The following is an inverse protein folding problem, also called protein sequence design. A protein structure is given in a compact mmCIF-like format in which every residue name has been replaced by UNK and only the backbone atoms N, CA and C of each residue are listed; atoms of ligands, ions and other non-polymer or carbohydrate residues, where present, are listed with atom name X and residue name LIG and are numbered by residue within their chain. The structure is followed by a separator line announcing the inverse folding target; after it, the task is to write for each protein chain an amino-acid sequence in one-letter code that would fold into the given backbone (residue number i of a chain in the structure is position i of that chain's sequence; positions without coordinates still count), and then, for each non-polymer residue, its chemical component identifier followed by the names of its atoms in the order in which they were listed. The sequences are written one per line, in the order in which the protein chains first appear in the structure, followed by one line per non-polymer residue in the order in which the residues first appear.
data_IF_904030542768
#
_entry.id   IF_904030542768
#
_cell.length_a   1.000
_cell.length_b   1.000
_cell.length_c   1.000
_cell.angle_alpha   90.00
_cell.angle_beta   90.00
_cell.angle_gamma   90.00
#
_symmetry.space_group_name_H-M   'P 1'
#
loop_
_entity.id
_entity.type
_entity.pdbx_description
1 polymer ?
#
# COMPACT_ATOMS: atom_id res chain seq x y z
N UNK A 1 -8.53 -4.07 31.63
CA UNK A 1 -9.68 -4.16 32.85
C UNK A 1 -10.96 -4.35 32.12
N UNK A 2 -11.45 -5.89 31.85
CA UNK A 2 -12.41 -5.72 31.26
C UNK A 2 -14.31 -5.62 32.06
N UNK A 3 -14.31 -4.41 32.53
CA UNK A 3 -15.28 -4.54 33.67
C UNK A 3 -16.49 -4.04 32.77
N UNK A 4 -16.64 -3.58 31.91
CA UNK A 4 -18.14 -3.79 30.74
C UNK A 4 -18.13 -5.17 30.32
N UNK A 5 -17.18 -6.40 29.88
CA UNK A 5 -17.34 -7.46 29.30
C UNK A 5 -17.46 -8.61 30.56
N UNK A 6 -16.99 -8.37 31.11
CA UNK A 6 -16.98 -9.01 32.56
C UNK A 6 -18.52 -8.59 33.01
N UNK A 7 -19.25 -7.49 33.43
CA UNK A 7 -20.73 -7.43 33.67
C UNK A 7 -21.74 -8.14 32.51
N UNK A 8 -21.50 -8.20 31.59
CA UNK A 8 -22.16 -8.56 30.10
C UNK A 8 -21.86 -9.77 30.36
N UNK A 9 -21.34 -10.91 30.38
CA UNK A 9 -20.58 -12.12 30.23
C UNK A 9 -21.06 -12.69 31.94
N UNK A 10 -20.91 -12.23 33.33
CA UNK A 10 -20.85 -12.83 34.06
C UNK A 10 -19.50 -13.25 34.64
N UNK A 11 -18.33 -13.29 34.00
CA UNK A 11 -17.56 -13.62 34.01
C UNK A 11 -16.33 -13.22 34.82
N UNK A 12 -15.88 -14.00 35.83
CA UNK A 12 -14.55 -12.97 36.31
C UNK A 12 -13.57 -12.45 35.46
N UNK A 13 -13.77 -11.45 34.94
CA UNK A 13 -12.90 -10.50 33.74
C UNK A 13 -11.30 -10.91 34.32
N UNK A 14 -10.75 -11.62 33.01
CA UNK A 14 -8.97 -11.74 33.20
C UNK A 14 -8.74 -10.43 32.94
N UNK A 15 -6.99 -11.07 33.30
CA UNK A 15 -6.17 -9.36 32.86
C UNK A 15 -5.77 -9.55 31.61
N UNK A 16 -6.21 -7.94 30.99
CA UNK A 16 -6.04 -8.24 29.80
C UNK A 16 -4.65 -8.63 29.35
N UNK A 17 -3.61 -8.22 30.12
CA UNK A 17 -2.41 -8.39 29.80
C UNK A 17 -1.71 -9.86 29.31
N UNK A 18 -2.32 -11.02 30.27
CA UNK A 18 -2.25 -12.00 29.91
C UNK A 18 -3.18 -12.62 29.39
N UNK A 19 -3.90 -12.38 28.47
CA UNK A 19 -4.70 -12.50 27.33
C UNK A 19 -3.84 -11.97 25.75
N UNK A 20 -3.39 -10.76 26.10
CA UNK A 20 -2.71 -10.27 25.42
C UNK A 20 -1.13 -10.93 24.87
N UNK A 21 -0.71 -11.49 26.13
CA UNK A 21 1.00 -12.00 26.47
C UNK A 21 0.51 -13.32 25.75
N UNK A 22 -0.93 -14.10 25.83
CA UNK A 22 -1.12 -15.59 25.30
C UNK A 22 -1.02 -15.45 24.00
N UNK A 23 -2.09 -14.70 23.44
CA UNK A 23 -2.36 -14.30 21.88
C UNK A 23 -0.84 -13.98 21.15
N UNK A 24 -0.04 -13.21 21.81
CA UNK A 24 1.55 -12.90 20.94
C UNK A 24 2.23 -14.01 21.40
N UNK A 25 2.02 -15.12 21.95
CA UNK A 25 3.04 -16.29 22.04
C UNK A 25 2.37 -17.06 20.85
N UNK A 26 0.98 -17.15 20.34
CA UNK A 26 0.21 -17.65 19.74
C UNK A 26 0.13 -17.40 18.40
N UNK A 27 1.38 -16.26 18.07
CA UNK A 27 1.51 -15.27 17.00
C UNK A 27 -0.14 -14.80 16.79
N UNK A 28 -1.02 -14.41 17.52
CA UNK A 28 -2.14 -13.96 16.87
C UNK A 28 -1.87 -11.97 17.44
N UNK A 29 -2.39 -11.50 16.50
CA UNK A 29 -2.49 -10.28 16.36
C UNK A 29 -3.61 -9.40 16.46
N UNK A 30 -3.53 -8.41 17.68
CA UNK A 30 -4.64 -8.15 18.39
C UNK A 30 -4.62 -6.55 17.79
N UNK A 31 -5.83 -6.19 17.40
CA UNK A 31 -6.10 -5.35 17.25
C UNK A 31 -7.16 -4.11 17.58
N UNK A 32 -7.02 -3.18 17.68
CA UNK A 32 -7.83 -1.97 18.48
C UNK A 32 -9.33 -1.30 18.07
N UNK A 33 -9.31 -1.80 17.08
CA UNK A 33 -10.79 -1.50 16.18
C UNK A 33 -11.39 -2.65 15.06
N UNK A 34 -12.36 -2.24 14.73
CA UNK A 34 -12.97 -3.33 13.89
C UNK A 34 -12.34 -3.19 12.59
N UNK A 35 -12.18 -1.70 12.06
CA UNK A 35 -11.65 -1.12 10.91
C UNK A 35 -10.51 -1.70 10.50
N UNK A 36 -9.13 -1.67 11.50
CA UNK A 36 -8.17 -2.37 11.53
C UNK A 36 -8.13 -3.97 11.28
N UNK A 37 -9.27 -4.38 11.67
CA UNK A 37 -9.35 -6.52 11.36
C UNK A 37 -9.36 -6.40 10.03
N UNK A 38 -10.08 -5.72 9.58
CA UNK A 38 -10.68 -5.24 7.79
C UNK A 38 -9.46 -5.15 7.28
N UNK A 39 -8.34 -4.27 7.38
CA UNK A 39 -7.60 -3.28 6.68
C UNK A 39 -6.23 -4.69 6.73
N UNK A 40 -6.28 -5.24 8.21
CA UNK A 40 -5.29 -6.63 8.40
C UNK A 40 -5.59 -7.86 7.37
N UNK A 41 -6.93 -7.99 7.37
CA UNK A 41 -7.18 -8.61 6.82
C UNK A 41 -7.64 -8.97 4.89
N UNK A 42 -7.42 -8.04 4.59
CA UNK A 42 -7.21 -7.46 2.93
C UNK A 42 -5.48 -7.54 2.93
N UNK A 43 -4.76 -6.82 3.61
CA UNK A 43 -3.19 -7.35 3.55
C UNK A 43 -2.94 -8.92 3.80
N UNK A 44 -2.88 -9.39 4.40
CA UNK A 44 -2.71 -10.82 4.59
C UNK A 44 -3.47 -12.12 4.04
N UNK A 45 -4.89 -11.83 3.61
CA UNK A 45 -5.23 -12.72 2.64
C UNK A 45 -4.52 -12.21 1.04
N UNK A 46 -3.86 -11.22 1.04
CA UNK A 46 -3.93 -11.03 -0.84
C UNK A 46 -2.70 -10.59 -0.90
N UNK A 47 -1.75 -10.62 -0.05
CA UNK A 47 -0.30 -9.77 -0.76
C UNK A 47 0.44 -11.16 -0.18
N UNK A 48 2.09 -11.19 -0.62
CA UNK A 48 3.52 -11.78 0.11
C UNK A 48 3.59 -11.32 1.20
N UNK A 49 3.90 -11.71 2.15
CA UNK A 49 4.63 -11.54 3.47
C UNK A 49 6.05 -11.10 3.39
N UNK A 50 6.14 -9.91 3.70
CA UNK A 50 7.43 -9.31 3.54
C UNK A 50 8.52 -9.94 4.49
N UNK A 51 9.64 -9.98 4.04
CA UNK A 51 10.87 -10.76 3.92
C UNK A 51 11.72 -9.99 5.69
N UNK A 52 11.52 -8.98 5.41
CA UNK A 52 12.20 -7.90 6.79
C UNK A 52 11.09 -6.47 6.87
N UNK A 53 11.82 -5.58 7.32
CA UNK A 53 11.21 -4.40 7.11
C UNK A 53 11.96 -3.48 6.83
N UNK A 54 12.36 -3.62 5.60
CA UNK A 54 12.92 -2.46 4.80
C UNK A 54 12.19 -1.90 3.88
N UNK A 55 11.70 -0.71 3.79
CA UNK A 55 9.97 -0.24 2.72
C UNK A 55 10.78 0.70 1.58
N UNK A 56 10.52 0.88 0.06
CA UNK A 56 10.64 1.70 -0.65
C UNK A 56 9.63 2.51 -0.35
N UNK A 57 9.62 3.83 -0.95
CA UNK A 57 8.05 4.87 -1.06
C UNK A 57 8.17 5.14 -2.64
N UNK A 58 7.24 4.52 -3.52
CA UNK A 58 7.15 5.64 -4.54
C UNK A 58 6.02 6.59 -4.55
N UNK A 59 6.39 7.64 -4.71
CA UNK A 59 4.71 8.90 -4.76
C UNK A 59 4.78 9.98 -6.34
N UNK A 60 3.73 10.33 -6.27
CA UNK A 60 3.25 10.85 -7.32
C UNK A 60 3.45 12.46 -6.05
N UNK A 61 4.07 12.53 -5.48
CA UNK A 61 4.02 13.93 -4.24
C UNK A 61 5.15 13.86 -3.21
N UNK A 62 5.68 14.78 -2.99
CA UNK A 62 6.76 14.51 -1.83
C UNK A 62 6.24 14.69 0.05
N UNK A 63 4.57 15.31 -0.41
CA UNK A 63 4.18 15.48 0.77
C UNK A 63 3.83 14.44 1.84
N UNK A 64 3.26 13.09 0.68
CA UNK A 64 2.84 12.37 1.11
C UNK A 64 4.17 11.30 1.15
N UNK A 65 5.13 11.66 0.52
CA UNK A 65 6.72 10.54 0.82
C UNK A 65 7.11 11.01 2.08
N UNK A 66 7.11 11.67 2.97
CA UNK A 66 7.57 12.31 3.90
C UNK A 66 6.67 12.13 4.98
N UNK A 67 5.69 12.04 5.51
CA UNK A 67 4.52 11.64 6.05
C UNK A 67 4.18 9.74 5.88
N UNK A 68 4.11 9.44 4.99
CA UNK A 68 4.31 7.60 5.40
C UNK A 68 5.50 7.46 5.66
N UNK A 69 7.25 8.29 5.01
CA UNK A 69 8.14 7.37 5.54
C UNK A 69 8.26 7.95 7.49
N UNK A 70 8.07 8.72 8.01
CA UNK A 70 8.10 9.07 9.32
C UNK A 70 6.65 7.77 9.93
N UNK A 71 5.74 7.84 8.94
CA UNK A 71 5.06 6.79 10.21
C UNK A 71 5.36 5.52 10.17
N UNK A 72 6.56 5.00 8.71
CA UNK A 72 7.08 3.80 8.55
C UNK A 72 8.25 3.51 10.11
N UNK A 73 8.67 4.88 9.37
CA UNK A 73 9.94 4.44 11.50
C UNK A 73 9.58 4.79 12.30
N UNK A 74 8.26 5.10 12.76
CA UNK A 74 7.34 5.44 13.85
C UNK A 74 6.84 3.60 14.48
N UNK A 75 6.56 2.74 13.09
CA UNK A 75 5.61 1.56 13.18
C UNK A 75 7.19 0.52 13.55
N UNK A 76 7.93 0.83 13.46
CA UNK A 76 9.22 0.02 13.39
C UNK A 76 9.45 -0.57 12.04
N UNK A 77 9.60 0.16 10.97
CA UNK A 77 9.61 0.06 9.63
C UNK A 77 10.87 0.66 9.04
N UNK A 78 11.80 0.07 8.69
CA UNK A 78 12.79 1.43 7.80
C UNK A 78 12.79 1.54 6.67
N UNK A 79 13.28 2.98 6.32
CA UNK A 79 13.31 3.71 4.98
C UNK A 79 14.37 3.86 4.49
N UNK A 80 15.34 2.71 4.31
CA UNK A 80 16.96 2.65 3.67
C UNK A 80 17.41 3.68 2.71
N UNK A 81 18.21 4.22 2.53
CA UNK A 81 18.35 4.78 1.12
C UNK A 81 18.75 3.63 0.29
N UNK A 82 18.74 4.12 -1.25
CA UNK A 82 18.56 3.19 -2.10
C UNK A 82 20.38 3.60 -3.05
N UNK A 83 20.63 2.66 -3.37
CA UNK A 83 22.06 2.87 -4.50
C UNK A 83 21.69 3.51 -5.66
N UNK A 84 23.15 4.33 -5.62
CA UNK A 84 23.21 5.19 -7.39
C UNK A 84 22.91 4.55 -8.02
N UNK A 85 23.31 3.04 -8.21
CA UNK A 85 22.34 2.16 -9.56
C UNK A 85 21.28 2.75 -9.47
N UNK A 86 20.29 1.94 -8.35
CA UNK A 86 18.82 2.60 -8.87
C UNK A 86 18.39 3.54 -8.79
N UNK A 87 18.96 5.07 -8.99
CA UNK A 87 18.64 6.19 -8.51
C UNK A 87 19.06 6.66 -9.93
N UNK A 88 20.45 6.07 -10.71
CA UNK A 88 20.96 6.22 -12.44
C UNK A 88 19.44 5.89 -13.07
N UNK A 89 18.83 4.56 -12.84
CA UNK A 89 17.98 3.72 -13.36
C UNK A 89 16.71 4.92 -13.61
N UNK A 90 16.03 4.93 -12.40
CA UNK A 90 14.36 5.74 -12.10
C UNK A 90 14.99 7.48 -12.78
N UNK A 91 16.23 7.70 -12.38
CA UNK A 91 16.14 8.86 -13.18
C UNK A 91 16.55 9.37 -14.40
N UNK A 92 16.55 8.36 -15.58
CA UNK A 92 16.69 8.80 -17.18
C UNK A 92 15.40 8.97 -17.16
N UNK A 93 14.31 8.67 -16.03
CA UNK A 93 12.71 8.84 -16.58
C UNK A 93 12.19 10.29 -16.12
N UNK A 94 13.07 10.75 -15.13
CA UNK A 94 12.60 11.81 -14.12
C UNK A 94 13.62 13.30 -14.38
N UNK A 95 12.98 14.30 -14.50
CA UNK A 95 13.74 15.35 -14.25
C UNK A 95 14.46 16.04 -13.32
N UNK A 96 16.02 16.77 -13.72
CA UNK A 96 17.24 16.92 -12.59
C UNK A 96 16.69 17.06 -11.48
N UNK A 97 15.74 17.69 -11.35
CA UNK A 97 15.42 18.01 -9.29
C UNK A 97 15.09 17.26 -8.88
N UNK A 98 14.27 15.76 -9.30
CA UNK A 98 13.76 14.72 -8.48
C UNK A 98 14.51 14.49 -7.16
N UNK A 99 13.74 14.03 -6.08
CA UNK A 99 14.40 13.66 -4.69
C UNK A 99 15.28 13.10 -4.74
N UNK A 100 15.95 11.86 -5.94
CA UNK A 100 17.03 11.26 -5.83
C UNK A 100 17.62 10.02 -4.72
N UNK A 101 16.49 9.88 -4.32
CA UNK A 101 16.63 9.19 -3.13
C UNK A 101 14.92 8.18 -2.35
N UNK A 102 15.10 7.37 -1.33
CA UNK A 102 13.95 6.59 -0.99
C UNK A 102 13.58 7.70 0.11
N UNK A 103 12.02 8.44 0.04
CA UNK A 103 11.20 7.99 -1.26
C UNK A 103 11.56 9.25 -1.96
N UNK A 104 10.99 7.90 -2.95
CA UNK A 104 10.80 8.22 -4.81
C UNK A 104 10.17 8.97 -5.14
N UNK A 105 9.86 10.33 -5.38
CA UNK A 105 8.95 10.84 -5.55
C UNK A 105 9.12 11.41 -7.51
N UNK A 106 7.92 11.32 -7.91
CA UNK A 106 7.99 11.19 -9.64
C UNK A 106 7.50 12.36 -10.04
N UNK A 107 7.71 13.51 -9.22
CA UNK A 107 7.31 15.03 -9.04
C UNK A 107 6.04 15.31 -10.46
N UNK A 108 5.07 14.34 -10.12
CA UNK A 108 3.75 14.69 -10.92
C UNK A 108 4.19 14.23 -12.23
N UNK A 109 4.82 13.23 -12.87
CA UNK A 109 5.01 13.09 -14.37
C UNK A 109 3.88 12.44 -14.65
N UNK A 110 4.01 12.80 -16.50
CA UNK A 110 2.73 12.60 -17.28
C UNK A 110 3.01 11.06 -17.78
N UNK A 111 4.46 10.61 -17.78
CA UNK A 111 4.83 9.26 -18.11
C UNK A 111 4.17 8.04 -17.15
N UNK A 112 3.25 7.57 -17.55
CA UNK A 112 2.61 6.31 -17.03
C UNK A 112 3.16 5.07 -16.78
N UNK A 113 4.72 4.63 -17.47
CA UNK A 113 5.04 3.97 -17.17
C UNK A 113 6.33 3.87 -16.17
N UNK A 114 6.68 4.99 -15.72
CA UNK A 114 7.75 5.21 -14.29
C UNK A 114 7.40 4.82 -12.92
N UNK A 115 6.29 5.01 -13.27
CA UNK A 115 5.84 4.35 -11.79
C UNK A 115 6.18 3.13 -11.50
N UNK A 116 5.87 2.70 -12.63
CA UNK A 116 6.24 0.92 -12.17
C UNK A 116 7.80 0.52 -13.02
N UNK A 117 8.32 1.09 -13.10
CA UNK A 117 9.79 1.26 -13.03
C UNK A 117 10.31 1.48 -11.78
N UNK A 118 9.83 2.28 -11.51
CA UNK A 118 10.30 2.76 -9.73
C UNK A 118 10.50 1.49 -8.83
N UNK A 119 9.14 1.28 -8.80
CA UNK A 119 8.56 0.36 -8.24
C UNK A 119 9.50 -1.15 -8.67
N UNK A 120 9.44 -1.34 -10.02
CA UNK A 120 10.29 -2.51 -10.32
C UNK A 120 11.79 -2.27 -10.07
N UNK A 121 12.33 -1.17 -9.58
CA UNK A 121 13.55 -1.40 -9.46
C UNK A 121 14.17 -1.56 -7.90
N UNK A 122 13.09 -0.83 -7.03
CA UNK A 122 12.89 -0.98 -6.11
C UNK A 122 12.89 -2.39 -5.08
N UNK A 123 11.72 -3.29 -5.77
CA UNK A 123 11.72 -4.81 -5.89
C UNK A 123 13.02 -5.49 -6.24
N UNK A 124 13.79 -5.11 -7.27
CA UNK A 124 15.06 -5.94 -7.51
C UNK A 124 15.77 -5.85 -6.48
N UNK A 125 15.83 -4.83 -5.67
CA UNK A 125 17.02 -4.43 -4.39
C UNK A 125 16.73 -5.54 -3.07
N UNK A 126 17.70 -6.26 -2.88
CA UNK A 126 17.51 -6.87 -1.67
C UNK A 126 17.59 -5.82 -0.36
N UNK A 127 17.94 -4.58 -0.50
CA UNK A 127 17.99 -3.47 0.56
C UNK A 127 16.37 -3.32 0.84
N UNK A 128 15.41 -4.02 -0.11
CA UNK A 128 14.03 -3.65 -0.29
C UNK A 128 13.45 -4.99 0.36
N UNK A 129 12.44 -4.93 1.05
CA UNK A 129 11.55 -6.06 1.46
C UNK A 129 9.51 -5.97 1.15
N UNK A 130 9.46 -4.61 1.02
CA UNK A 130 7.97 -3.85 0.72
C UNK A 130 8.05 -2.60 -0.16
N UNK A 131 7.32 -2.49 -0.57
CA UNK A 131 7.45 -1.19 -1.33
C UNK A 131 5.81 -0.74 -1.15
N UNK A 132 5.56 0.62 -0.89
CA UNK A 132 4.76 1.26 -0.90
C UNK A 132 4.31 2.48 -2.02
N UNK A 133 3.15 2.31 -2.61
CA UNK A 133 3.33 3.17 -3.70
C UNK A 133 2.33 4.21 -3.84
N UNK A 134 1.74 5.19 -3.85
CA UNK A 134 0.64 6.33 -3.58
C UNK A 134 0.59 7.03 -4.66
N UNK A 135 -0.70 7.73 -5.11
CA UNK A 135 -1.10 8.47 -6.09
C UNK A 135 -1.63 8.20 -7.48
N UNK A 136 -1.44 6.46 -8.03
CA UNK A 136 -1.42 6.11 -9.20
C UNK A 136 -2.93 5.66 -9.23
N UNK A 137 -3.54 5.08 -8.18
CA UNK A 137 -5.08 4.61 -8.49
C UNK A 137 -5.49 5.88 -7.51
N UNK A 138 -7.36 5.67 -8.13
CA UNK A 138 -8.19 6.74 -7.39
C UNK A 138 -8.10 7.91 -8.33
N UNK A 139 -7.71 7.62 -9.41
CA UNK A 139 -7.45 9.29 -10.07
C UNK A 139 -8.60 9.22 -11.17
N UNK A 140 -9.57 8.15 -11.44
CA UNK A 140 -10.24 7.70 -12.34
C UNK A 140 -11.80 8.63 -11.50
N UNK A 141 -11.79 8.33 -10.50
CA UNK A 141 -12.53 8.81 -9.54
C UNK A 141 -12.84 10.12 -10.19
N UNK A 142 -11.94 11.23 -9.60
CA UNK A 142 -11.53 12.38 -9.54
C UNK A 142 -11.77 12.95 -11.07
N UNK A 143 -11.17 11.91 -11.92
CA UNK A 143 -11.21 12.47 -12.86
C UNK A 143 -12.67 12.33 -13.71
N UNK A 144 -13.86 11.41 -13.51
CA UNK A 144 -15.20 10.76 -13.29
C UNK A 144 -15.86 12.38 -12.72
N UNK A 145 -15.36 12.58 -11.28
CA UNK A 145 -16.10 13.65 -10.81
C UNK A 145 -16.22 15.45 -11.88
N UNK A 146 -15.15 15.60 -12.29
CA UNK A 146 -14.41 16.41 -13.07
C UNK A 146 -15.66 16.18 -14.24
N UNK A 147 -15.51 15.05 -14.62
CA UNK A 147 -16.61 15.16 -16.21
C UNK A 147 -17.76 15.43 -15.92
N UNK A 148 -18.62 14.97 -14.91
CA UNK A 148 -19.65 15.15 -14.26
C UNK A 148 -20.10 16.53 -14.42
N UNK A 149 -19.28 17.48 -13.54
CA UNK A 149 -19.32 18.56 -13.38
C UNK A 149 -19.24 19.59 -14.47
N UNK A 150 -18.39 19.06 -15.35
CA UNK A 150 -18.28 20.22 -16.84
C UNK A 150 -19.37 19.56 -17.71
N UNK A 151 -19.85 18.09 -17.67
CA UNK A 151 -21.24 18.52 -18.34
C UNK A 151 -22.65 19.16 -17.86
N UNK A 152 -22.18 19.34 -16.52
CA UNK A 152 -23.20 20.19 -15.92
C UNK A 152 -23.36 21.46 -16.03
N UNK A 153 -22.23 22.24 -16.54
CA UNK A 153 -22.14 23.66 -16.83
C UNK A 153 -21.77 24.03 -18.30
N UNK A 154 -21.14 23.13 -18.96
CA UNK A 154 -20.94 23.25 -20.67
C UNK A 154 -21.77 21.76 -21.07
N UNK A 155 -22.98 22.05 -21.33
CA UNK A 155 -23.82 20.80 -22.42
C UNK A 155 -23.40 20.52 -23.94
N UNK A 156 -22.24 21.64 -24.22
CA UNK A 156 -21.66 21.81 -25.79
C UNK A 156 -20.23 20.67 -25.64
N UNK A 157 -19.99 20.67 -24.56
CA UNK A 157 -18.81 19.86 -23.70
C UNK A 157 -18.48 18.98 -24.95
N UNK A 158 -17.57 18.38 -25.48
CA UNK A 158 -17.36 17.43 -26.63
C UNK A 158 -17.48 15.66 -26.11
N UNK A 159 -18.61 15.36 -25.87
CA UNK A 159 -19.25 14.08 -24.66
C UNK A 159 -18.46 13.22 -25.07
N UNK A 160 -17.94 12.83 -26.83
CA UNK A 160 -17.21 11.83 -27.09
C UNK A 160 -15.29 11.95 -26.24
N UNK A 161 -15.15 13.19 -26.14
CA UNK A 161 -13.40 13.94 -25.44
C UNK A 161 -13.58 13.45 -23.93
N UNK A 162 -14.61 13.49 -23.28
CA UNK A 162 -14.80 13.30 -21.82
C UNK A 162 -14.79 11.24 -21.88
N UNK A 163 -15.53 11.07 -22.55
CA UNK A 163 -15.90 9.55 -22.20
C UNK A 163 -14.34 8.96 -22.57
N UNK A 164 -13.61 9.28 -24.01
CA UNK A 164 -12.30 9.12 -23.97
C UNK A 164 -11.42 9.42 -23.25
N UNK A 165 -11.01 10.45 -21.89
CA UNK A 165 -10.59 10.52 -21.22
C UNK A 165 -10.61 9.48 -20.08
N UNK A 166 -12.18 9.48 -19.81
CA UNK A 166 -12.87 8.53 -18.69
C UNK A 166 -12.18 7.22 -19.00
N UNK A 167 -12.28 6.79 -20.01
CA UNK A 167 -11.97 5.22 -20.12
C UNK A 167 -10.66 5.49 -20.31
N UNK A 168 -9.62 6.47 -20.39
CA UNK A 168 -8.33 6.02 -20.73
C UNK A 168 -7.56 6.15 -18.84
N UNK A 169 -8.25 6.83 -18.10
CA UNK A 169 -7.82 7.09 -17.24
C UNK A 169 -8.51 5.38 -16.16
N UNK A 170 -9.47 4.81 -16.56
CA UNK A 170 -9.89 3.44 -16.22
C UNK A 170 -9.05 2.31 -16.35
N UNK A 171 -8.82 2.68 -17.87
CA UNK A 171 -7.67 1.14 -18.06
C UNK A 171 -6.35 1.20 -17.63
N UNK A 172 -5.57 3.09 -17.44
CA UNK A 172 -4.33 3.09 -16.90
C UNK A 172 -4.20 2.48 -15.49
N UNK A 173 -5.22 2.78 -14.55
CA UNK A 173 -5.79 1.89 -13.35
C UNK A 173 -5.37 0.97 -13.05
N UNK A 174 -6.42 -0.27 -14.44
CA UNK A 174 -6.10 -1.23 -14.10
C UNK A 174 -4.76 -1.91 -14.77
N UNK A 175 -4.33 -1.47 -15.86
CA UNK A 175 -3.66 -2.08 -16.13
C UNK A 175 -2.10 -1.89 -14.72
N UNK A 176 -2.25 -0.78 -14.04
CA UNK A 176 -1.39 -0.40 -13.04
C UNK A 176 -1.82 -1.81 -12.28
N UNK A 177 -2.64 -1.47 -11.46
CA UNK A 177 -2.99 -3.04 -10.58
C UNK A 177 -2.10 -3.96 -11.01
N UNK A 178 -3.04 -4.77 -12.43
CA UNK A 178 -2.17 -5.69 -13.00
C UNK A 178 -0.61 -5.69 -12.58
N UNK A 179 0.05 -4.59 -13.52
CA UNK A 179 1.22 -4.79 -13.31
C UNK A 179 1.88 -5.07 -12.08
N UNK A 180 1.29 -4.73 -10.52
CA UNK A 180 1.85 -4.40 -9.12
C UNK A 180 1.72 -5.96 -8.76
N UNK A 181 0.85 -6.42 -9.15
CA UNK A 181 0.25 -8.35 -9.02
C UNK A 181 1.04 -9.03 -9.84
N UNK A 182 1.88 -8.53 -11.30
CA UNK A 182 2.77 -9.28 -11.76
C UNK A 182 4.08 -9.53 -11.09
N UNK A 183 4.57 -7.63 -10.67
CA UNK A 183 5.68 -7.61 -9.98
C UNK A 183 5.83 -8.44 -8.72
N UNK A 184 4.63 -8.26 -7.94
CA UNK A 184 4.60 -9.70 -6.43
C UNK A 184 4.61 -10.80 -6.93
N UNK A 185 4.08 -11.03 -8.16
CA UNK A 185 4.35 -12.87 -8.20
C UNK A 185 5.63 -12.88 -8.79
N UNK A 186 6.70 -12.07 -9.13
CA UNK A 186 7.81 -12.39 -9.86
C UNK A 186 9.02 -11.81 -8.69
N UNK A 187 8.89 -11.12 -7.84
CA UNK A 187 9.60 -10.90 -6.82
C UNK A 187 9.14 -11.19 -5.42
N UNK A 188 7.96 -11.75 -5.08
CA UNK A 188 7.34 -12.22 -3.84
C UNK A 188 7.88 -11.05 -2.41
N UNK A 189 7.69 -10.17 -3.20
CA UNK A 189 8.06 -8.90 -2.05
C UNK A 189 6.48 -7.79 -2.13
N UNK A 190 5.53 -7.45 -1.25
CA UNK A 190 4.69 -7.02 -1.20
C UNK A 190 4.59 -5.85 -2.07
N UNK A 191 3.35 -5.23 -2.45
CA UNK A 191 3.45 -3.41 -2.98
C UNK A 191 2.24 -3.39 -2.65
N UNK A 192 2.19 -2.09 -1.65
CA UNK A 192 0.90 -1.48 -0.98
C UNK A 192 0.57 -0.14 -1.50
N UNK A 193 -0.12 0.00 -2.11
CA UNK A 193 -1.18 1.22 -2.72
C UNK A 193 -1.56 1.90 -1.46
N UNK A 194 -1.58 3.21 -1.77
CA UNK A 194 -2.46 4.31 -1.42
C UNK A 194 -3.34 4.74 -2.51
N UNK A 195 -4.30 4.86 -2.34
CA UNK A 195 -5.14 5.69 -3.60
C UNK A 195 -5.65 7.55 -3.41
N UNK A 196 -5.37 7.95 -4.10
CA UNK A 196 -5.36 9.45 -4.10
C UNK A 196 -7.04 9.71 -3.64
N UNK A 197 -8.04 8.89 -3.91
CA UNK A 197 -8.91 9.54 -3.54
C UNK A 197 -10.01 8.15 -3.27
N UNK A 198 -11.06 7.99 -2.44
CA UNK A 198 -11.63 7.00 -2.13
C UNK A 198 -12.32 6.52 -3.94
N UNK A 199 -12.33 4.93 -3.68
CA UNK A 199 -12.51 4.27 -5.03
C UNK A 199 -14.18 3.43 -4.37
N UNK A 200 -14.84 2.97 -5.45
CA UNK A 200 -15.91 2.25 -4.78
C UNK A 200 -15.69 0.49 -5.37
N UNK A 201 -14.37 0.33 -5.96
CA UNK A 201 -13.60 -0.65 -6.00
C UNK A 201 -12.96 -1.39 -4.39
N UNK A 202 -13.17 -0.77 -3.33
CA UNK A 202 -12.50 -1.39 -2.56
C UNK A 202 -11.12 -1.65 -2.52
N UNK A 203 -11.09 -2.14 -1.37
CA UNK A 203 -9.20 -1.91 -0.62
C UNK A 203 -8.74 -3.27 -1.63
N UNK A 204 -9.21 -4.35 -1.77
CA UNK A 204 -8.85 -5.47 -2.55
C UNK A 204 -9.31 -5.57 -3.95
N UNK A 205 -8.35 -5.41 -4.93
CA UNK A 205 -8.56 -5.55 -6.39
C UNK A 205 -8.01 -6.61 -6.81
N UNK A 206 -8.66 -7.73 -6.97
CA UNK A 206 -8.10 -9.55 -7.77
C UNK A 206 -7.99 -9.29 -9.27
N UNK A 207 -6.63 -10.00 -9.63
CA UNK A 207 -6.51 -10.21 -10.90
C UNK A 207 -6.78 -11.52 -11.16
N UNK A 208 -7.17 -12.08 -12.28
CA UNK A 208 -7.73 -13.13 -12.74
C UNK A 208 -6.70 -14.49 -13.00
N UNK A 209 -7.08 -15.02 -12.26
CA UNK A 209 -5.39 -16.50 -12.43
C UNK A 209 -4.13 -16.10 -11.39
N UNK A 210 -4.03 -14.89 -10.99
CA UNK A 210 -3.28 -14.69 -10.18
C UNK A 210 -3.55 -14.85 -8.66
N UNK A 211 -2.25 -15.46 -7.73
CA UNK A 211 -2.17 -15.79 -6.35
C UNK A 211 -1.99 -14.62 -5.71
N UNK A 212 -1.75 -13.57 -6.13
CA UNK A 212 -1.55 -12.05 -5.08
C UNK A 212 -3.03 -11.10 -5.81
N UNK A 213 -3.66 -10.11 -5.10
CA UNK A 213 -4.69 -8.88 -5.64
C UNK A 213 -3.55 -7.53 -4.96
N UNK A 214 -3.90 -7.03 -6.11
CA UNK A 214 -3.78 -5.32 -5.90
C UNK A 214 -4.42 -4.97 -4.07
N UNK A 215 -3.86 -4.13 -3.76
CA UNK A 215 -4.14 -4.02 -2.02
C UNK A 215 -4.07 -2.37 -1.79
N UNK A 216 -4.78 -1.88 -2.06
CA UNK A 216 -4.99 -0.12 -2.11
C UNK A 216 -5.95 0.55 -0.86
N UNK A 217 -5.14 1.15 0.13
CA UNK A 217 -5.82 1.78 1.36
C UNK A 217 -5.93 2.81 1.15
N UNK A 218 -6.92 3.36 1.78
CA UNK A 218 -7.12 4.84 1.92
C UNK A 218 -6.04 6.12 2.77
N UNK A 219 -5.55 5.48 3.28
CA UNK A 219 -4.37 6.69 4.08
C UNK A 219 -3.02 5.64 4.34
N UNK A 220 -1.83 6.65 3.89
CA UNK A 220 -0.71 6.04 4.28
C UNK A 220 -0.39 5.35 5.84
N UNK A 221 -1.17 5.95 6.69
CA UNK A 221 -1.43 5.34 7.90
C UNK A 221 -1.63 3.34 8.08
N UNK A 222 -3.04 3.44 7.34
CA UNK A 222 -3.37 2.12 7.34
C UNK A 222 -2.30 1.18 6.48
N UNK A 223 -2.16 1.66 5.13
CA UNK A 223 -0.96 0.73 4.44
C UNK A 223 0.14 0.40 5.44
N UNK A 224 0.69 1.32 6.15
CA UNK A 224 2.03 1.32 6.69
C UNK A 224 1.96 0.41 8.35
N UNK A 225 0.63 0.73 9.54
CA UNK A 225 0.21 0.14 10.19
C UNK A 225 0.13 -1.65 9.55
N UNK A 226 -0.26 -1.70 8.44
CA UNK A 226 -0.96 -3.28 7.70
C UNK A 226 0.45 -3.62 7.53
N UNK A 227 1.42 -3.04 6.86
CA UNK A 227 2.89 -3.90 6.43
C UNK A 227 3.39 -3.97 7.78
N UNK A 228 3.34 -3.05 8.71
CA UNK A 228 4.31 -3.54 9.86
C UNK A 228 3.53 -4.64 10.91
N UNK A 229 2.63 -4.66 10.83
CA UNK A 229 1.82 -6.03 11.67
C UNK A 229 2.28 -7.43 10.60
N UNK A 230 2.20 -7.55 9.29
CA UNK A 230 2.61 -8.01 8.40
C UNK A 230 3.90 -8.64 8.92
N UNK A 231 4.87 -7.67 9.05
CA UNK A 231 6.36 -7.75 9.68
C UNK A 231 6.52 -8.31 10.70
N UNK A 232 5.81 -8.12 11.57
CA UNK A 232 5.52 -8.74 13.18
C UNK A 232 5.03 -9.92 12.87
N UNK A 233 4.58 -10.76 11.88
CA UNK A 233 3.57 -12.16 11.81
C UNK A 233 4.88 -13.11 11.00
N UNK A 234 5.48 -12.31 10.19
CA UNK A 234 6.83 -13.05 9.59
C UNK A 234 7.81 -13.03 10.30
N UNK A 235 7.75 -12.46 11.53
CA UNK A 235 9.23 -12.60 12.19
C UNK A 235 8.94 -13.76 13.44
N UNK A 236 7.17 -13.60 13.58
CA UNK A 236 6.93 -15.00 14.67
C UNK A 236 7.03 -16.32 13.78
N UNK A 237 6.65 -16.57 12.62
CA UNK A 237 6.56 -17.64 12.30
C UNK A 237 8.26 -18.30 12.09
N UNK A 238 9.05 -17.22 11.67
CA UNK A 238 10.26 -17.53 11.61
C UNK A 238 11.22 -18.07 12.95
N UNK A 239 10.40 -17.33 14.24
CA UNK A 239 11.03 -17.88 15.51
C UNK A 239 10.46 -19.14 15.87
N UNK A 240 9.23 -19.38 15.63
CA UNK A 240 8.38 -20.86 15.83
C UNK A 240 8.66 -21.87 14.96
N UNK A 241 9.50 -21.70 13.49
CA UNK A 241 10.15 -22.86 12.88
C UNK A 241 11.31 -22.82 13.09
N UNK A 242 12.33 -22.27 13.99
CA UNK A 242 13.97 -22.39 14.52
C UNK A 242 13.68 -23.06 15.69
N UNK A 243 12.64 -22.96 16.31
CA UNK A 243 12.20 -23.96 17.93
C UNK A 243 11.57 -25.64 17.45
N UNK A 244 11.42 -25.89 16.27
CA UNK A 244 11.47 -27.27 15.84
C UNK A 244 12.45 -28.05 15.46
#
# INVERSE_FOLDING_TARGET
MFSAAASHTGAMGGEFRIFEAACRQCGVINVDAPAELLDLSAGFSSLPLPKGNRVGIVTLGGGWGVVTADKCNESGLAVPPIPDEIIKVIGRYLPPFWSKGNPVDLVGTRDLEVPVVAVEELLKYDGIDAVITMGFVGRHELVSLLIETTREVDEEAAGWFLDQVESLSQRYEDDYVANMVELMEKYGKPVIGVSLTMSEKGTVRPVKGKRYSGVFYQTPEDAVNVLSKMVVYNHYQRLSRASL
#
